data_IF_441610208926
#
_entry.id   IF_441610208926
#
_cell.length_a   1.000
_cell.length_b   1.000
_cell.length_c   1.000
_cell.angle_alpha   90.00
_cell.angle_beta   90.00
_cell.angle_gamma   90.00
#
_symmetry.space_group_name_H-M   'P 1'
#
loop_
_entity.id
_entity.type
_entity.pdbx_description
1 polymer ?
#
# COMPACT_ATOMS: atom_id res chain seq x y z
N UNK A 1 13.72 -6.03 6.16
CA UNK A 1 14.83 -5.57 6.62
C UNK A 1 15.68 -5.09 5.51
N UNK A 2 16.00 -5.65 4.39
CA UNK A 2 16.55 -5.49 3.02
C UNK A 2 16.62 -4.64 2.62
N UNK A 3 15.35 -4.02 2.36
CA UNK A 3 15.52 -2.49 2.05
C UNK A 3 16.04 -1.14 2.34
N UNK A 4 15.87 -1.66 4.00
CA UNK A 4 16.54 -0.50 4.77
C UNK A 4 18.19 -0.53 3.96
N UNK A 5 18.81 -1.84 4.39
CA UNK A 5 19.97 -1.74 3.98
C UNK A 5 20.80 -1.32 2.93
N UNK A 6 19.62 -0.93 1.81
CA UNK A 6 19.90 -0.45 0.82
C UNK A 6 19.67 1.09 0.82
N UNK A 7 19.35 1.49 2.16
CA UNK A 7 19.61 2.96 2.58
C UNK A 7 17.87 3.36 2.05
N UNK A 8 17.30 2.82 1.69
CA UNK A 8 15.88 3.40 1.35
C UNK A 8 14.64 3.15 2.72
N UNK A 9 14.45 4.31 2.41
CA UNK A 9 13.02 4.71 3.88
C UNK A 9 11.61 3.86 3.00
N UNK A 10 11.08 2.90 3.93
CA UNK A 10 10.09 2.04 3.39
C UNK A 10 8.82 2.66 4.43
N UNK A 11 7.79 2.68 3.73
CA UNK A 11 6.21 2.75 4.38
C UNK A 11 5.18 1.88 4.19
N UNK A 12 4.53 1.28 5.15
CA UNK A 12 3.61 0.65 4.77
C UNK A 12 2.01 0.87 4.41
N UNK A 13 1.90 0.72 2.40
CA UNK A 13 0.58 1.27 2.50
C UNK A 13 -0.10 0.43 1.64
N UNK A 14 -1.44 0.57 2.19
CA UNK A 14 -2.25 -0.38 1.01
C UNK A 14 -4.03 -0.37 1.59
N UNK A 15 -4.56 -0.47 1.14
CA UNK A 15 -5.78 -0.63 1.63
C UNK A 15 -6.27 -1.23 2.40
N UNK A 16 -7.27 -1.36 3.44
CA UNK A 16 -8.04 -2.37 4.22
C UNK A 16 -7.49 -2.01 5.70
N UNK A 17 -7.60 -2.86 6.66
CA UNK A 17 -7.25 -3.05 7.85
C UNK A 17 -6.00 -3.85 7.90
N UNK A 18 -4.76 -3.42 8.66
CA UNK A 18 -3.30 -4.87 8.48
C UNK A 18 -3.71 -5.32 9.94
N UNK A 19 -4.94 -4.94 10.78
CA UNK A 19 -4.89 -5.38 12.03
C UNK A 19 -5.65 -6.94 12.10
N UNK A 20 -6.32 -7.08 11.27
CA UNK A 20 -7.23 -8.32 10.11
C UNK A 20 -6.72 -9.02 9.67
N UNK A 21 -5.41 -8.36 9.12
CA UNK A 21 -4.70 -9.46 7.70
C UNK A 21 -4.27 -11.07 8.53
N UNK A 22 -4.67 -12.11 7.58
CA UNK A 22 -4.92 -13.33 7.76
C UNK A 22 -5.70 -13.80 8.90
N UNK A 23 -6.56 -13.09 9.28
CA UNK A 23 -7.74 -13.53 9.99
C UNK A 23 -9.25 -13.92 9.24
N UNK A 24 -10.15 -14.74 9.78
CA UNK A 24 -11.61 -14.67 8.90
C UNK A 24 -12.33 -13.39 9.15
N UNK A 25 -12.72 -13.06 7.83
CA UNK A 25 -13.47 -11.58 8.16
C UNK A 25 -12.73 -10.78 7.73
N UNK A 26 -11.37 -11.04 6.94
CA UNK A 26 -10.68 -10.17 6.44
C UNK A 26 -11.52 -9.26 4.99
N UNK A 27 -11.40 -7.89 5.00
CA UNK A 27 -12.02 -7.47 4.01
C UNK A 27 -11.37 -6.13 3.74
N UNK A 28 -11.76 -5.54 2.46
CA UNK A 28 -11.58 -4.55 2.06
C UNK A 28 -12.81 -3.57 1.33
N UNK A 29 -13.13 -2.85 1.93
CA UNK A 29 -14.18 -1.62 1.03
C UNK A 29 -13.41 -1.29 -0.19
N UNK A 30 -14.51 -1.66 -1.71
CA UNK A 30 -13.74 -1.43 -2.84
C UNK A 30 -13.43 -0.06 -3.15
N UNK A 31 -14.26 1.13 -2.30
CA UNK A 31 -13.48 2.37 -2.56
C UNK A 31 -12.36 2.67 -2.08
N UNK A 32 -11.75 1.43 -0.70
CA UNK A 32 -10.37 2.09 -0.51
C UNK A 32 -9.22 1.22 -1.53
N UNK A 33 -10.30 0.21 -2.45
CA UNK A 33 -9.30 -0.24 -3.35
C UNK A 33 -8.93 0.88 -4.30
N UNK A 34 -9.89 1.19 -4.88
CA UNK A 34 -9.90 2.74 -5.91
C UNK A 34 -8.69 3.66 -5.31
N UNK A 35 -9.37 4.27 -4.16
CA UNK A 35 -8.14 4.97 -3.89
C UNK A 35 -7.09 4.78 -3.62
N UNK A 36 -6.55 3.82 -3.01
CA UNK A 36 -4.92 3.16 -3.13
C UNK A 36 -4.78 3.29 -4.56
N UNK A 37 -5.40 2.70 -5.68
CA UNK A 37 -4.86 2.55 -6.87
C UNK A 37 -4.21 3.87 -7.42
N UNK A 38 -5.08 4.65 -7.38
CA UNK A 38 -5.03 6.06 -7.59
C UNK A 38 -4.43 6.84 -6.86
N UNK A 39 -3.28 6.26 -5.89
CA UNK A 39 -2.25 7.15 -4.90
C UNK A 39 -1.58 6.58 -5.16
N UNK A 40 -1.43 4.94 -5.76
CA UNK A 40 -0.04 4.39 -6.31
C UNK A 40 0.19 4.80 -7.81
N UNK A 41 -0.60 5.14 -8.46
CA UNK A 41 -0.58 5.69 -9.97
C UNK A 41 -0.28 6.92 -10.10
N UNK A 42 -0.53 8.09 -9.30
CA UNK A 42 -0.07 9.05 -8.91
C UNK A 42 1.37 8.98 -8.62
N UNK A 43 1.53 8.57 -7.77
CA UNK A 43 2.67 8.01 -7.32
C UNK A 43 3.81 7.85 -8.11
N UNK A 44 4.03 6.63 -8.62
CA UNK A 44 3.81 6.29 -10.12
C UNK A 44 4.16 7.48 -11.44
N UNK A 45 3.49 7.98 -11.77
CA UNK A 45 3.51 8.88 -12.67
C UNK A 45 4.64 10.17 -11.72
N UNK A 46 4.40 10.63 -10.67
CA UNK A 46 5.25 11.72 -10.13
C UNK A 46 6.86 11.56 -10.42
N UNK A 47 6.73 10.55 -9.98
CA UNK A 47 9.12 9.53 -9.61
C UNK A 47 9.27 8.75 -10.90
N UNK A 48 8.31 8.15 -12.06
CA UNK A 48 9.25 7.12 -13.11
C UNK A 48 8.60 7.51 -14.01
N UNK A 49 7.51 8.28 -14.72
CA UNK A 49 6.99 9.16 -16.02
C UNK A 49 7.38 10.61 -15.76
#
# INVERSE_FOLDING_TARGET
>A
PQLAELGAQVAIFGPGDIKVAHATGEYVPVEDLVRCSEVLSRAITQFCG
#
